data_IF_048500526600
#
_entry.id   IF_048500526600
#
_cell.length_a   1.000
_cell.length_b   1.000
_cell.length_c   1.000
_cell.angle_alpha   90.00
_cell.angle_beta   90.00
_cell.angle_gamma   90.00
#
_symmetry.space_group_name_H-M   'P 1'
#
loop_
_entity.id
_entity.type
_entity.pdbx_description
1 polymer ?
#
# COMPACT_ATOMS: atom_id res chain seq x y z
N UNK A 1 -18.13 17.40 -20.02
CA UNK A 1 -19.08 17.65 -18.48
C UNK A 1 -18.19 16.32 -17.65
N UNK A 2 -18.02 16.93 -16.39
CA UNK A 2 -17.04 16.04 -14.83
C UNK A 2 -18.08 15.35 -14.44
N UNK A 3 -17.94 14.15 -14.12
CA UNK A 3 -18.81 12.84 -13.86
C UNK A 3 -19.90 12.55 -14.21
N UNK A 4 -19.38 11.98 -15.27
CA UNK A 4 -20.54 12.10 -16.23
C UNK A 4 -20.00 10.72 -17.26
N UNK A 5 -20.58 9.53 -17.76
CA UNK A 5 -20.96 9.14 -18.86
C UNK A 5 -21.76 8.98 -20.16
N UNK A 6 -21.23 8.91 -21.09
CA UNK A 6 -21.70 9.54 -22.21
C UNK A 6 -21.40 8.31 -23.20
N UNK A 7 -22.10 8.02 -24.04
CA UNK A 7 -22.14 6.97 -25.22
C UNK A 7 -21.66 7.89 -26.63
N UNK A 8 -20.68 7.26 -26.82
CA UNK A 8 -19.30 7.90 -27.83
C UNK A 8 -19.92 7.55 -29.03
N UNK A 9 -20.66 6.35 -28.92
CA UNK A 9 -21.02 5.19 -29.92
C UNK A 9 -21.91 4.43 -30.19
N UNK A 10 -23.34 4.62 -30.25
CA UNK A 10 -24.18 3.56 -29.98
C UNK A 10 -24.30 2.40 -30.99
N UNK A 11 -24.75 0.97 -30.90
CA UNK A 11 -24.77 0.12 -31.97
C UNK A 11 -25.91 -0.25 -31.47
N UNK A 12 -26.56 -1.49 -32.39
CA UNK A 12 -27.51 -1.85 -33.23
C UNK A 12 -27.61 -3.21 -31.45
N UNK A 13 -28.54 -3.09 -30.78
CA UNK A 13 -29.16 -4.17 -30.01
C UNK A 13 -28.10 -3.78 -28.57
N UNK A 14 -27.87 -2.85 -28.08
CA UNK A 14 -27.43 -2.19 -26.67
C UNK A 14 -26.19 -2.44 -26.46
N UNK A 15 -25.02 -2.58 -27.72
CA UNK A 15 -23.81 -2.69 -27.45
C UNK A 15 -23.76 -1.35 -28.12
N UNK A 16 -22.20 -0.89 -27.78
CA UNK A 16 -22.03 0.57 -28.24
C UNK A 16 -21.07 0.88 -27.48
N UNK A 17 -19.81 1.75 -27.74
CA UNK A 17 -18.98 2.72 -26.77
C UNK A 17 -19.03 3.17 -25.98
N UNK A 18 -19.20 3.86 -25.03
CA UNK A 18 -19.40 4.21 -23.55
C UNK A 18 -18.09 4.90 -22.66
N UNK A 19 -17.80 5.96 -22.97
CA UNK A 19 -16.45 6.62 -21.87
C UNK A 19 -17.27 7.62 -21.23
N UNK A 20 -16.52 7.36 -19.53
CA UNK A 20 -17.09 8.35 -18.41
C UNK A 20 -15.66 9.40 -18.16
N UNK A 21 -15.92 10.65 -17.68
CA UNK A 21 -14.96 11.30 -17.54
C UNK A 21 -15.47 11.97 -16.16
N UNK A 22 -14.25 11.86 -15.68
CA UNK A 22 -14.60 12.66 -14.28
C UNK A 22 -13.45 13.51 -13.59
N UNK A 23 -13.19 14.40 -12.35
CA UNK A 23 -12.70 15.06 -11.84
C UNK A 23 -12.06 15.20 -10.50
N UNK A 24 -12.63 13.91 -10.02
CA UNK A 24 -12.36 13.55 -8.78
C UNK A 24 -12.66 12.22 -8.52
N UNK A 25 -11.65 11.72 -7.44
CA UNK A 25 -11.06 10.91 -7.42
C UNK A 25 -12.05 9.28 -7.06
N UNK A 26 -11.82 8.27 -7.96
CA UNK A 26 -12.63 6.82 -8.01
C UNK A 26 -14.12 7.03 -8.24
N UNK A 27 -14.92 8.30 -8.31
CA UNK A 27 -15.41 8.33 -9.36
C UNK A 27 -16.44 7.37 -10.61
N UNK A 28 -15.55 6.76 -11.38
CA UNK A 28 -16.12 5.70 -11.60
C UNK A 28 -16.60 4.56 -12.04
N UNK A 29 -16.05 3.94 -10.70
CA UNK A 29 -16.54 2.81 -9.88
C UNK A 29 -16.60 2.51 -8.39
N UNK A 30 -17.73 2.49 -7.38
CA UNK A 30 -17.53 2.48 -6.14
C UNK A 30 -17.26 1.47 -5.10
N UNK A 31 -15.92 0.90 -4.95
CA UNK A 31 -15.39 -0.25 -4.56
C UNK A 31 -13.62 0.15 -3.97
N UNK A 32 -12.53 1.57 -4.13
CA UNK A 32 -11.85 2.09 -3.41
C UNK A 32 -12.06 3.45 -3.19
N UNK A 33 -11.63 4.52 -2.05
CA UNK A 33 -11.80 5.54 -1.73
C UNK A 33 -9.90 5.70 -2.33
N UNK A 34 -9.93 6.86 -3.29
CA UNK A 34 -8.19 7.09 -3.29
C UNK A 34 -8.50 8.47 -2.41
N UNK A 35 -7.76 8.64 -1.63
CA UNK A 35 -7.47 9.80 -0.60
C UNK A 35 -6.93 9.39 0.92
N UNK A 36 -6.67 8.08 0.93
CA UNK A 36 -5.70 7.65 1.84
C UNK A 36 -4.57 6.85 1.88
N UNK A 37 -3.73 7.79 0.92
CA UNK A 37 -2.85 6.26 0.27
C UNK A 37 -2.15 5.98 1.75
N UNK A 38 -1.66 4.46 2.13
CA UNK A 38 -1.08 4.31 3.04
C UNK A 38 0.06 4.60 3.29
N UNK A 39 0.10 5.11 4.56
CA UNK A 39 1.79 5.69 5.33
C UNK A 39 2.37 4.74 6.06
N UNK A 40 3.75 4.49 5.72
CA UNK A 40 4.34 3.33 6.37
C UNK A 40 5.70 4.06 7.22
N UNK A 41 5.97 4.04 8.61
CA UNK A 41 7.25 4.38 9.23
C UNK A 41 8.32 3.50 8.31
N UNK A 42 9.22 4.72 7.94
CA UNK A 42 10.37 3.46 7.29
C UNK A 42 11.75 4.14 8.19
N UNK A 43 12.70 3.37 7.86
CA UNK A 43 14.01 3.76 9.13
C UNK A 43 14.50 3.00 9.54
N UNK A 44 15.25 2.81 10.68
CA UNK A 44 16.24 1.91 11.58
C UNK A 44 16.06 1.83 13.02
N UNK A 45 15.85 0.92 13.35
CA UNK A 45 15.74 0.37 15.06
C UNK A 45 16.90 -0.18 15.53
N UNK A 46 18.09 0.15 15.83
CA UNK A 46 18.89 -0.79 16.62
C UNK A 46 19.42 0.13 18.33
N UNK A 47 18.11 -0.40 19.05
CA UNK A 47 18.23 0.38 20.96
C UNK A 47 19.57 0.29 21.61
N UNK A 48 20.75 -1.14 21.02
CA UNK A 48 21.93 -1.31 21.78
C UNK A 48 23.09 0.05 21.48
N UNK A 49 22.88 0.54 20.09
CA UNK A 49 23.79 1.89 20.28
C UNK A 49 22.83 2.84 20.08
N UNK A 50 21.85 2.96 20.65
CA UNK A 50 20.92 4.52 20.87
C UNK A 50 20.55 4.45 19.26
N UNK A 51 20.39 3.87 18.09
CA UNK A 51 19.48 4.02 16.67
C UNK A 51 18.29 4.33 17.16
N UNK A 52 17.16 4.79 16.49
CA UNK A 52 16.55 5.15 16.10
C UNK A 52 15.76 6.51 15.50
N UNK A 53 16.09 6.08 14.24
CA UNK A 53 15.66 6.74 13.07
C UNK A 53 14.69 6.61 12.15
N UNK A 54 14.04 7.45 11.63
CA UNK A 54 12.84 7.41 10.36
C UNK A 54 11.80 8.06 10.33
N UNK A 55 10.91 8.09 9.42
CA UNK A 55 9.99 9.02 9.10
C UNK A 55 8.97 8.00 8.63
N UNK A 56 7.72 8.68 8.65
CA UNK A 56 6.25 8.14 7.68
C UNK A 56 6.65 9.10 6.35
N UNK A 57 5.69 7.59 5.55
CA UNK A 57 6.37 8.38 4.34
C UNK A 57 5.20 7.49 3.38
N UNK A 58 4.65 8.22 2.19
CA UNK A 58 3.46 7.34 1.21
C UNK A 58 4.26 5.54 0.51
N UNK A 59 3.15 4.56 0.92
CA UNK A 59 3.69 3.31 0.36
C UNK A 59 2.60 2.71 -0.36
N UNK A 60 3.17 2.68 -1.91
CA UNK A 60 2.46 2.23 -2.80
C UNK A 60 2.42 0.15 -2.33
N UNK A 61 1.88 -0.20 -1.91
CA UNK A 61 1.99 -1.71 -1.07
C UNK A 61 2.04 -2.04 0.04
N UNK A 62 2.88 -2.52 0.78
CA UNK A 62 2.25 -2.50 2.58
C UNK A 62 3.55 -2.04 3.55
N UNK A 63 3.26 -1.96 4.50
CA UNK A 63 4.55 -1.74 5.16
C UNK A 63 4.86 -3.01 6.11
N UNK A 64 6.25 -3.21 5.96
CA UNK A 64 7.22 -3.93 6.58
C UNK A 64 8.21 -3.73 7.46
N UNK A 65 8.34 -4.70 8.33
CA UNK A 65 9.36 -4.94 8.78
C UNK A 65 9.92 -5.72 8.49
N UNK A 66 11.81 -6.06 9.11
CA UNK A 66 12.63 -6.64 8.99
C UNK A 66 13.37 -6.53 9.98
N UNK A 67 13.44 -7.51 11.20
CA UNK A 67 14.59 -7.83 12.57
C UNK A 67 15.16 -9.20 12.47
N UNK A 68 16.44 -8.71 12.67
CA UNK A 68 17.74 -9.78 12.74
C UNK A 68 18.68 -9.35 13.56
N UNK A 69 19.59 -10.14 14.00
CA UNK A 69 20.53 -9.97 15.09
C UNK A 69 21.92 -9.84 14.58
N UNK A 70 22.44 -8.41 14.52
CA UNK A 70 23.88 -8.18 13.69
C UNK A 70 24.51 -7.72 15.12
N UNK A 71 25.92 -8.85 15.39
CA UNK A 71 26.91 -8.64 16.11
C UNK A 71 25.94 -8.85 17.57
N UNK A 72 25.10 -10.00 17.75
CA UNK A 72 25.14 -10.50 18.73
C UNK A 72 23.62 -8.90 19.12
N UNK A 73 23.23 -7.91 18.87
CA UNK A 73 22.21 -6.73 18.76
C UNK A 73 21.11 -7.36 18.05
N UNK A 74 19.74 -6.87 18.23
CA UNK A 74 18.70 -6.80 17.90
C UNK A 74 18.08 -5.72 16.86
N UNK A 75 18.60 -5.96 15.70
CA UNK A 75 18.28 -4.45 14.81
C UNK A 75 16.99 -5.04 13.94
N UNK A 76 16.45 -3.51 13.81
CA UNK A 76 14.95 -3.75 13.12
C UNK A 76 14.88 -2.51 12.17
N UNK A 77 14.57 -2.82 10.45
CA UNK A 77 14.35 -1.85 9.70
C UNK A 77 13.15 -2.07 9.14
N UNK A 78 12.54 -0.71 8.51
CA UNK A 78 11.12 -0.64 8.66
C UNK A 78 11.39 -0.15 6.85
N UNK A 79 9.93 -0.66 6.19
CA UNK A 79 10.41 0.02 4.77
C UNK A 79 8.80 0.06 3.93
N UNK A 80 8.73 0.44 2.91
CA UNK A 80 7.74 0.01 2.15
C UNK A 80 7.84 -0.91 1.10
N UNK A 81 6.86 -2.16 0.61
CA UNK A 81 7.56 -3.28 -0.06
C UNK A 81 6.49 -3.75 -0.58
N UNK A 82 7.02 -4.32 -2.06
CA UNK A 82 5.38 -4.71 -2.93
C UNK A 82 4.41 -5.53 -1.96
N UNK A 83 2.95 -5.44 -2.43
CA UNK A 83 2.42 -6.56 -1.56
C UNK A 83 2.61 -8.22 -2.34
N UNK A 84 2.88 -8.39 -3.73
CA UNK A 84 3.34 -10.04 -4.08
C UNK A 84 4.12 -10.03 -3.01
N UNK A 85 5.56 -9.69 -2.68
CA UNK A 85 6.33 -9.95 -1.78
C UNK A 85 5.74 -10.63 -0.49
N UNK A 86 5.05 -9.93 0.36
CA UNK A 86 4.35 -9.94 1.50
C UNK A 86 3.79 -11.28 1.39
N UNK A 87 3.05 -11.47 0.46
CA UNK A 87 2.08 -12.94 0.06
C UNK A 87 2.88 -13.87 -0.34
N UNK A 88 4.05 -13.59 -1.51
CA UNK A 88 4.96 -14.56 -0.97
C UNK A 88 5.42 -15.65 -0.26
N UNK A 89 5.86 -14.26 1.24
CA UNK A 89 6.14 -14.89 2.27
C UNK A 89 5.51 -15.44 2.73
N UNK A 90 3.99 -15.53 2.79
CA UNK A 90 2.98 -15.81 3.54
C UNK A 90 2.64 -14.91 5.12
N UNK A 91 3.06 -13.46 4.77
CA UNK A 91 3.16 -12.39 5.95
C UNK A 91 2.70 -11.04 5.70
N UNK A 92 1.63 -11.77 5.05
CA UNK A 92 0.03 -10.34 4.72
C UNK A 92 -0.40 -9.95 5.93
N UNK A 93 -0.70 -9.01 6.34
CA UNK A 93 -1.22 -8.73 8.14
C UNK A 93 -0.27 -9.79 9.07
N UNK A 94 0.46 -10.59 9.29
CA UNK A 94 1.65 -11.32 10.15
C UNK A 94 2.97 -11.22 9.98
N UNK A 95 3.40 -11.86 10.77
CA UNK A 95 5.24 -11.78 10.65
C UNK A 95 5.43 -13.32 10.62
N UNK A 96 6.73 -13.55 9.98
CA UNK A 96 6.78 -15.08 9.87
C UNK A 96 8.89 -14.90 9.96
N UNK A 97 9.24 -15.71 10.42
CA UNK A 97 10.35 -16.48 10.21
C UNK A 97 10.84 -16.08 8.73
N UNK A 98 11.94 -15.71 8.01
CA UNK A 98 12.04 -15.97 6.99
C UNK A 98 12.95 -17.15 6.31
N UNK A 99 12.34 -17.67 4.98
CA UNK A 99 12.65 -18.83 4.62
C UNK A 99 14.06 -19.00 4.30
N UNK A 100 15.05 -19.75 4.93
CA UNK A 100 16.52 -19.70 4.74
C UNK A 100 16.96 -19.28 5.91
N UNK A 101 16.63 -18.34 6.61
CA UNK A 101 17.04 -17.90 7.81
C UNK A 101 16.24 -17.06 8.68
N UNK A 102 16.56 -18.62 10.02
CA UNK A 102 15.06 -18.43 11.31
C UNK A 102 15.93 -17.29 12.42
N UNK A 103 17.19 -16.81 12.07
CA UNK A 103 17.01 -15.51 13.20
C UNK A 103 16.59 -14.22 12.51
N UNK A 104 16.17 -14.11 11.34
CA UNK A 104 15.29 -12.74 10.86
C UNK A 104 13.92 -13.23 10.07
N UNK A 105 13.07 -12.39 10.99
CA UNK A 105 11.77 -12.17 10.86
C UNK A 105 11.15 -11.10 10.15
N UNK A 106 10.14 -11.45 9.56
CA UNK A 106 10.04 -10.35 8.81
C UNK A 106 8.24 -10.22 8.78
N UNK A 107 7.40 -8.72 8.76
CA UNK A 107 6.31 -8.73 9.20
C UNK A 107 5.91 -8.10 7.53
N UNK A 108 4.48 -8.15 7.63
CA UNK A 108 3.55 -7.21 6.50
C UNK A 108 2.76 -6.39 6.74
N UNK A 109 1.93 -5.48 6.90
CA UNK A 109 0.51 -5.02 7.23
C UNK A 109 0.23 -4.02 6.27
N UNK A 110 -1.05 -3.40 6.16
CA UNK A 110 -1.53 -2.55 5.47
C UNK A 110 -3.26 -2.22 5.70
N UNK A 111 -3.22 -2.20 7.18
CA UNK A 111 -4.38 -2.26 7.76
C UNK A 111 -4.64 -0.57 8.93
N UNK A 112 -3.48 -0.19 8.82
CA UNK A 112 -3.61 1.11 9.06
C UNK A 112 -2.11 1.81 8.97
N UNK A 113 -2.01 2.91 9.49
CA UNK A 113 -0.51 4.10 8.71
C UNK A 113 -0.17 3.40 10.00
N UNK A 114 1.68 3.38 9.42
CA UNK A 114 2.77 2.69 10.65
C UNK A 114 2.35 1.45 11.51
N UNK A 115 1.90 0.87 11.00
CA UNK A 115 0.97 -0.62 11.04
C UNK A 115 2.30 -1.19 11.34
N UNK A 116 3.36 -1.08 10.49
CA UNK A 116 4.71 -2.20 11.12
C UNK A 116 4.99 -1.75 11.96
N UNK A 117 5.47 -1.10 12.85
CA UNK A 117 5.66 -0.30 14.31
C UNK A 117 5.25 -1.38 15.14
N UNK A 118 3.52 -0.97 15.30
CA UNK A 118 2.94 -1.72 16.28
C UNK A 118 3.30 -3.34 16.16
N UNK A 119 3.23 -3.90 14.43
CA UNK A 119 3.36 -5.12 14.33
C UNK A 119 4.78 -5.77 14.95
N UNK A 120 5.57 -4.84 14.71
CA UNK A 120 7.07 -5.55 15.57
C UNK A 120 7.04 -5.49 16.85
N UNK A 121 6.09 -5.31 17.52
CA UNK A 121 6.33 -5.31 19.06
C UNK A 121 6.60 -3.98 19.35
N UNK A 122 7.37 -3.04 18.48
CA UNK A 122 8.22 -2.37 18.90
C UNK A 122 7.08 -0.19 19.50
N UNK A 123 7.27 -0.54 21.00
CA UNK A 123 6.38 0.75 21.62
C UNK A 123 7.00 2.09 21.80
N UNK A 124 8.34 2.25 21.10
CA UNK A 124 9.32 3.31 21.98
C UNK A 124 9.38 4.15 20.48
N UNK A 125 8.92 4.41 19.40
CA UNK A 125 8.78 4.93 17.91
C UNK A 125 7.53 5.43 17.40
N UNK A 126 7.61 6.81 17.96
CA UNK A 126 6.59 7.77 17.49
C UNK A 126 6.81 8.00 16.14
N UNK A 127 5.58 7.67 15.44
CA UNK A 127 6.35 7.74 13.81
C UNK A 127 5.61 9.22 13.91
N UNK A 128 6.75 10.39 13.42
CA UNK A 128 6.85 11.54 12.70
C UNK A 128 5.35 11.70 12.07
N UNK A 129 4.57 12.65 12.24
CA UNK A 129 2.86 12.87 11.14
C UNK A 129 3.93 12.89 9.98
N UNK A 130 3.32 12.31 8.95
CA UNK A 130 4.02 12.66 7.58
C UNK A 130 3.78 14.18 7.11
N UNK A 131 4.28 15.17 6.50
CA UNK A 131 4.29 15.90 5.82
C UNK A 131 3.44 15.88 4.82
N UNK A 132 2.18 16.83 4.46
CA UNK A 132 0.64 16.89 4.01
C UNK A 132 1.06 16.66 2.55
N UNK A 133 1.13 16.04 1.98
CA UNK A 133 1.76 15.87 0.39
C UNK A 133 0.54 16.57 -0.36
N UNK A 134 0.52 17.40 -0.52
CA UNK A 134 -0.35 17.98 -1.42
C UNK A 134 -0.60 17.70 -3.13
N UNK A 135 -0.25 16.91 -3.85
CA UNK A 135 0.58 16.03 -4.85
C UNK A 135 0.07 14.54 -4.80
N UNK A 136 -1.63 13.84 -5.06
CA UNK A 136 -1.53 12.53 -5.28
C UNK A 136 -1.72 12.62 -6.85
N UNK A 137 -0.90 11.84 -7.13
CA UNK A 137 -1.72 11.72 -8.78
C UNK A 137 -3.54 11.42 -8.61
N UNK A 138 -4.26 12.12 -9.44
CA UNK A 138 -5.10 11.39 -9.70
C UNK A 138 -5.04 10.05 -10.15
N UNK A 139 -6.09 8.75 -9.44
CA UNK A 139 -5.83 8.02 -9.93
C UNK A 139 -7.49 7.94 -10.84
N UNK A 140 -6.87 8.25 -12.01
CA UNK A 140 -8.33 8.02 -12.87
C UNK A 140 -8.05 6.11 -13.16
N UNK A 141 -9.13 5.49 -12.61
CA UNK A 141 -9.90 3.94 -12.65
C UNK A 141 -9.54 4.14 -14.37
N UNK A 142 -9.05 2.93 -14.92
CA UNK A 142 -8.67 2.43 -16.69
C UNK A 142 -9.05 1.09 -16.41
N UNK A 143 -10.01 0.94 -17.32
CA UNK A 143 -10.14 -0.44 -17.45
C UNK A 143 -11.78 -0.89 -18.37
N UNK A 144 -11.26 -1.96 -18.59
CA UNK A 144 -12.28 -2.81 -19.90
C UNK A 144 -13.36 -3.66 -19.60
N UNK A 145 -14.72 -3.73 -19.81
CA UNK A 145 -15.76 -3.77 -19.44
C UNK A 145 -16.50 -4.85 -20.57
N UNK A 146 -17.12 -5.78 -20.67
CA UNK A 146 -17.73 -6.84 -21.71
C UNK A 146 -18.40 -7.04 -20.99
N UNK A 147 -19.77 -6.98 -21.71
CA UNK A 147 -21.10 -7.26 -20.86
C UNK A 147 -21.23 -7.23 -19.49
N UNK A 148 -20.54 -5.80 -18.86
CA UNK A 148 -20.51 -5.95 -17.30
C UNK A 148 -19.55 -6.39 -17.02
N UNK A 149 -19.49 -7.37 -17.60
CA UNK A 149 -18.08 -8.16 -16.81
C UNK A 149 -16.78 -7.30 -16.61
N UNK A 150 -15.81 -7.16 -15.13
CA UNK A 150 -14.49 -6.47 -15.99
C UNK A 150 -12.98 -7.43 -16.48
N UNK A 151 -12.79 -7.22 -17.57
CA UNK A 151 -11.56 -8.17 -18.16
C UNK A 151 -9.99 -7.41 -17.71
N UNK A 152 -10.11 -6.42 -17.46
CA UNK A 152 -8.76 -5.97 -16.48
C UNK A 152 -9.07 -5.89 -15.32
N UNK A 153 -8.15 -6.33 -14.56
CA UNK A 153 -7.53 -5.74 -13.08
C UNK A 153 -7.27 -4.54 -12.88
N UNK A 154 -8.50 -3.12 -12.35
CA UNK A 154 -8.22 -2.24 -12.44
C UNK A 154 -6.95 -1.46 -11.24
N UNK A 155 -5.94 -1.27 -11.46
CA UNK A 155 -5.57 -0.03 -10.51
C UNK A 155 -5.98 0.51 -9.37
#
# INVERSE_FOLDING_TARGET
MSNQCVTIESGTGGTGVSGCCCNTDACLTPKRTPGNPLQCYVGLYAPSVGVNTGSEVFCDGMCSSLTGIVNGSSVTTFQCIPTSVCKSLGVDNACSGLPGDRDVSGCCCDYKNSCNVELSNITNINPPTAQPSTEFPISCWSGIYVDGNPITNAG
#
